data_IF_312503001555
#
_entry.id   IF_312503001555
#
_cell.length_a   1.000
_cell.length_b   1.000
_cell.length_c   1.000
_cell.angle_alpha   90.00
_cell.angle_beta   90.00
_cell.angle_gamma   90.00
#
_symmetry.space_group_name_H-M   'P 1'
#
loop_
_entity.id
_entity.type
_entity.pdbx_description
1 polymer ?
#
# COMPACT_ATOMS: atom_id res chain seq x y z
N UNK A 1 -57.68 59.63 47.15
CA UNK A 1 -57.92 58.45 46.55
C UNK A 1 -57.26 57.95 45.31
N UNK A 2 -56.17 57.27 45.53
CA UNK A 2 -55.21 56.68 44.49
C UNK A 2 -55.93 55.18 43.99
N UNK A 3 -56.00 54.91 42.67
CA UNK A 3 -56.36 54.11 42.00
C UNK A 3 -55.11 53.38 41.51
N UNK A 4 -54.82 52.57 42.13
CA UNK A 4 -54.02 51.35 42.02
C UNK A 4 -54.48 50.45 40.43
N UNK A 5 -53.49 50.93 39.24
CA UNK A 5 -54.22 49.61 37.94
C UNK A 5 -53.03 48.56 38.19
N UNK A 6 -53.37 47.82 38.64
CA UNK A 6 -52.44 46.12 38.50
C UNK A 6 -52.52 45.81 37.21
N UNK A 7 -50.92 46.05 36.54
CA UNK A 7 -50.84 45.47 35.16
C UNK A 7 -50.27 44.14 35.04
N UNK A 8 -51.35 43.50 34.81
CA UNK A 8 -51.50 41.75 34.51
C UNK A 8 -50.96 41.21 33.75
N UNK A 9 -49.13 41.43 33.58
CA UNK A 9 -48.37 40.78 32.13
C UNK A 9 -48.63 38.89 32.27
N UNK A 10 -49.16 38.73 31.11
CA UNK A 10 -49.49 37.50 30.37
C UNK A 10 -48.11 36.64 29.97
N UNK A 11 -47.91 36.26 31.04
CA UNK A 11 -46.25 35.43 30.60
C UNK A 11 -46.82 34.48 29.28
N UNK A 12 -46.64 34.53 27.92
CA UNK A 12 -46.59 33.72 27.16
C UNK A 12 -45.50 32.59 27.15
N UNK A 13 -45.60 31.81 27.88
CA UNK A 13 -44.66 30.33 27.47
C UNK A 13 -45.01 30.24 26.50
N UNK A 14 -44.10 30.47 25.28
CA UNK A 14 -44.00 29.81 23.93
C UNK A 14 -42.86 28.95 24.40
N UNK A 15 -43.60 27.25 24.27
CA UNK A 15 -42.95 26.28 24.29
C UNK A 15 -42.30 26.07 23.00
N UNK A 16 -40.38 26.69 23.10
CA UNK A 16 -39.94 26.40 21.53
C UNK A 16 -39.57 24.59 21.34
N UNK A 17 -40.40 24.30 20.76
CA UNK A 17 -40.15 22.94 19.75
C UNK A 17 -38.99 22.79 19.20
N UNK A 18 -38.12 23.86 18.94
CA UNK A 18 -37.07 24.11 17.69
C UNK A 18 -35.98 23.16 18.05
N UNK A 19 -35.96 23.23 19.35
CA UNK A 19 -34.66 22.49 19.98
C UNK A 19 -35.03 21.13 20.03
N UNK A 20 -35.82 20.40 19.89
CA UNK A 20 -35.88 18.90 19.70
C UNK A 20 -35.65 18.36 18.48
N UNK A 21 -36.38 19.14 17.76
CA UNK A 21 -36.34 18.89 15.78
C UNK A 21 -35.00 19.56 15.70
N UNK A 22 -34.15 20.25 16.39
CA UNK A 22 -32.20 20.25 15.89
C UNK A 22 -31.62 19.32 16.79
N UNK A 23 -32.11 18.89 18.03
CA UNK A 23 -31.54 17.18 18.32
C UNK A 23 -31.86 16.59 17.80
N UNK A 24 -33.03 15.71 17.59
CA UNK A 24 -33.26 15.18 16.60
C UNK A 24 -32.67 14.89 14.96
N UNK A 25 -32.10 16.43 14.58
CA UNK A 25 -31.12 16.29 13.06
C UNK A 25 -29.78 16.00 13.32
N UNK A 26 -29.54 16.14 14.87
CA UNK A 26 -28.02 15.96 15.20
C UNK A 26 -28.09 14.62 15.66
N UNK A 27 -29.33 13.64 16.07
CA UNK A 27 -29.10 11.84 16.12
C UNK A 27 -29.62 11.71 15.30
N UNK A 28 -29.89 12.13 14.15
CA UNK A 28 -29.85 11.19 12.88
C UNK A 28 -28.57 10.82 11.86
N UNK A 29 -27.62 11.85 12.05
CA UNK A 29 -26.39 11.53 11.71
C UNK A 29 -25.81 10.52 12.28
N UNK A 30 -25.75 9.74 12.18
CA UNK A 30 -25.41 8.18 12.97
C UNK A 30 -24.58 7.44 11.45
N UNK A 31 -24.14 8.32 10.35
CA UNK A 31 -23.31 7.86 9.36
C UNK A 31 -22.07 7.34 10.21
N UNK A 32 -21.54 5.87 9.92
CA UNK A 32 -20.26 5.71 10.14
C UNK A 32 -19.19 6.61 9.95
N UNK A 33 -18.58 7.38 10.76
CA UNK A 33 -17.22 7.58 10.46
C UNK A 33 -16.23 6.85 9.99
N UNK A 34 -15.56 6.98 8.78
CA UNK A 34 -14.62 5.88 8.37
C UNK A 34 -13.60 6.66 8.27
N UNK A 35 -12.04 5.89 8.63
CA UNK A 35 -10.86 6.16 8.83
C UNK A 35 -10.33 6.25 7.70
N UNK A 36 -9.80 7.60 7.13
CA UNK A 36 -8.80 7.97 6.28
C UNK A 36 -7.13 8.12 6.12
N UNK A 37 -6.62 7.60 5.14
CA UNK A 37 -5.35 8.11 5.18
C UNK A 37 -4.48 7.34 6.14
N UNK A 38 -4.57 5.68 5.97
CA UNK A 38 -3.90 5.20 6.86
C UNK A 38 -2.76 4.92 6.53
N UNK A 39 -1.98 4.51 5.04
CA UNK A 39 -0.69 5.34 4.21
C UNK A 39 -1.04 6.38 3.58
N UNK A 40 0.27 7.06 3.01
CA UNK A 40 0.42 7.99 2.33
C UNK A 40 0.40 7.45 0.69
N UNK A 41 0.40 6.46 0.36
CA UNK A 41 0.60 5.90 -0.94
C UNK A 41 0.31 4.75 -1.09
N UNK A 42 -0.01 3.70 -2.14
CA UNK A 42 -0.21 2.76 -2.83
C UNK A 42 -0.12 1.73 -1.97
N UNK A 43 1.92 1.93 -1.40
CA UNK A 43 2.89 0.78 -1.09
C UNK A 43 3.08 1.61 -0.07
N UNK A 44 3.36 0.85 1.12
CA UNK A 44 4.11 0.63 2.22
C UNK A 44 5.51 1.59 2.16
N UNK A 45 6.38 0.15 1.92
CA UNK A 45 7.69 0.75 0.89
C UNK A 45 7.59 0.09 -0.05
N UNK A 46 7.91 -1.35 -0.21
CA UNK A 46 7.70 -2.27 -1.10
C UNK A 46 6.57 -2.79 -1.25
N UNK A 47 5.96 -3.46 -0.17
CA UNK A 47 4.72 -3.77 0.08
C UNK A 47 3.48 -3.11 -0.23
N UNK A 48 2.35 -4.12 -0.97
CA UNK A 48 1.07 -3.11 -0.83
C UNK A 48 0.36 -2.75 0.43
N UNK A 49 0.07 -1.39 0.55
CA UNK A 49 -0.90 -0.96 1.67
C UNK A 49 -2.63 -0.75 1.05
N UNK A 50 -3.47 -0.65 2.43
CA UNK A 50 -4.27 -0.93 2.29
C UNK A 50 -5.34 0.57 1.27
N UNK A 51 -4.41 1.03 0.95
CA UNK A 51 -4.71 2.67 0.09
C UNK A 51 -5.38 1.65 -1.36
N UNK A 52 -5.96 2.79 -1.94
CA UNK A 52 -6.54 2.63 -3.13
C UNK A 52 -7.24 4.52 -3.74
N UNK A 53 -6.42 4.33 -5.35
CA UNK A 53 -7.07 5.97 -5.35
C UNK A 53 -8.55 5.49 -5.61
N UNK A 54 -8.87 6.73 -5.23
CA UNK A 54 -10.48 7.31 -5.14
C UNK A 54 -11.25 6.51 -7.05
N UNK A 55 -12.75 6.62 -7.00
CA UNK A 55 -13.23 6.50 -8.28
C UNK A 55 -12.36 7.60 -8.92
N UNK A 56 -12.10 7.16 -10.37
CA UNK A 56 -11.90 8.84 -11.60
C UNK A 56 -10.55 8.82 -11.64
N UNK A 57 -9.93 8.54 -9.98
CA UNK A 57 -8.49 9.26 -10.02
C UNK A 57 -7.53 7.64 -10.48
N UNK A 58 -6.40 8.41 -11.73
CA UNK A 58 -5.38 7.88 -11.86
C UNK A 58 -4.12 7.80 -10.75
N UNK A 59 -3.20 7.13 -10.53
CA UNK A 59 -2.00 7.12 -9.82
C UNK A 59 -0.86 6.58 -10.65
N UNK A 60 -0.05 7.46 -11.32
CA UNK A 60 1.25 7.32 -11.77
C UNK A 60 2.23 6.99 -10.57
N UNK A 61 3.03 5.92 -10.63
CA UNK A 61 4.18 5.83 -9.37
C UNK A 61 5.75 5.54 -10.72
N UNK A 62 6.49 5.89 -9.85
CA UNK A 62 7.80 5.59 -10.54
C UNK A 62 8.68 4.89 -9.35
N UNK A 63 9.08 3.81 -9.53
CA UNK A 63 10.06 3.41 -8.09
C UNK A 63 11.48 3.25 -9.07
N UNK A 64 12.29 3.52 -8.03
CA UNK A 64 13.87 3.28 -8.55
C UNK A 64 14.49 2.56 -7.33
N UNK A 65 15.50 1.85 -7.85
CA UNK A 65 16.71 1.32 -7.05
C UNK A 65 17.54 1.23 -7.13
N UNK A 66 18.49 1.31 -6.64
CA UNK A 66 19.99 1.50 -7.04
C UNK A 66 20.77 0.23 -6.55
N UNK A 67 22.10 0.00 -7.22
CA UNK A 67 22.83 -0.96 -6.55
C UNK A 67 23.61 -1.35 -4.70
N UNK A 68 23.64 -1.95 -4.24
CA UNK A 68 24.14 -2.43 -3.23
C UNK A 68 24.99 -1.42 -2.07
N UNK A 69 25.02 -0.90 -1.25
CA UNK A 69 25.80 0.11 -0.60
C UNK A 69 27.02 -0.35 -0.52
N UNK A 70 27.25 -1.71 -0.33
CA UNK A 70 28.79 -2.12 -0.13
C UNK A 70 29.11 -2.61 -1.26
N UNK A 71 28.92 -2.55 -2.44
CA UNK A 71 29.74 -2.46 -3.55
C UNK A 71 30.75 -1.14 -3.45
N UNK A 72 30.88 -0.24 -2.85
CA UNK A 72 32.01 0.57 -2.61
C UNK A 72 32.22 1.95 -3.46
N UNK A 73 33.22 2.27 -3.11
CA UNK A 73 33.18 3.75 -3.56
C UNK A 73 33.27 3.29 -5.95
N UNK A 74 34.35 2.32 -5.79
CA UNK A 74 34.01 2.06 -7.33
C UNK A 74 32.86 2.17 -8.04
N UNK A 75 31.78 2.01 -7.25
CA UNK A 75 30.60 1.54 -8.66
C UNK A 75 29.82 2.80 -7.51
N UNK A 76 30.23 3.77 -7.22
CA UNK A 76 29.61 5.14 -6.31
C UNK A 76 28.69 4.32 -5.38
N UNK A 77 28.73 3.93 -4.46
CA UNK A 77 27.98 2.92 -3.33
C UNK A 77 26.80 2.62 -4.11
N UNK A 78 26.25 1.76 -5.22
CA UNK A 78 25.86 1.45 -5.73
C UNK A 78 24.94 2.03 -6.69
N UNK A 79 25.31 3.73 -6.97
CA UNK A 79 24.68 4.37 -7.61
C UNK A 79 24.41 4.12 -9.39
N UNK A 80 26.08 3.72 -9.71
CA UNK A 80 26.10 3.23 -11.12
C UNK A 80 25.07 2.04 -11.36
N UNK A 81 24.23 1.68 -10.80
CA UNK A 81 23.60 0.37 -11.18
C UNK A 81 22.08 1.02 -10.57
N UNK A 82 20.64 0.87 -11.60
CA UNK A 82 19.83 0.91 -11.36
C UNK A 82 18.87 -0.21 -12.10
N UNK A 83 17.46 -0.17 -10.72
CA UNK A 83 16.48 -0.77 -11.66
C UNK A 83 14.93 0.33 -11.34
N UNK A 84 14.45 0.29 -12.48
CA UNK A 84 13.03 1.02 -12.65
C UNK A 84 12.25 0.26 -12.50
N UNK A 85 10.85 0.81 -11.73
CA UNK A 85 9.45 0.18 -12.14
C UNK A 85 8.73 1.28 -12.04
N UNK A 86 7.62 1.23 -13.78
CA UNK A 86 6.81 2.17 -13.70
C UNK A 86 5.36 1.73 -13.41
N UNK A 87 4.37 2.20 -12.86
CA UNK A 87 2.90 1.95 -12.24
C UNK A 87 2.37 2.75 -12.88
N UNK A 88 0.99 1.92 -12.80
CA UNK A 88 -0.26 2.58 -12.59
C UNK A 88 -1.32 2.35 -12.37
N UNK A 89 -2.25 2.61 -11.07
CA UNK A 89 -3.09 2.14 -10.33
C UNK A 89 -4.33 3.07 -11.04
N UNK A 90 -5.69 2.85 -11.01
CA UNK A 90 -6.52 3.42 -11.36
C UNK A 90 -8.35 2.83 -10.93
N UNK A 91 -8.64 4.02 -9.89
CA UNK A 91 -9.52 3.60 -9.07
C UNK A 91 -11.47 3.76 -10.00
N UNK A 92 -11.57 2.45 -10.08
CA UNK A 92 -12.44 1.95 -10.53
C UNK A 92 -14.08 2.42 -9.91
N UNK A 93 -14.00 2.33 -8.96
CA UNK A 93 -14.75 2.57 -8.14
C UNK A 93 -13.58 2.63 -6.47
N UNK A 94 -14.58 3.27 -5.56
CA UNK A 94 -13.87 3.92 -4.31
C UNK A 94 -13.44 2.57 -3.43
N UNK A 95 -14.10 0.94 -3.67
CA UNK A 95 -13.72 0.09 -2.94
C UNK A 95 -12.88 -1.10 -4.37
N UNK A 96 -12.83 -0.27 -5.20
CA UNK A 96 -12.20 -1.43 -6.52
C UNK A 96 -10.77 -0.34 -7.09
N UNK A 97 -9.88 -1.13 -7.09
CA UNK A 97 -8.70 -0.15 -8.28
C UNK A 97 -8.33 -1.61 -8.91
N UNK A 98 -7.66 -1.07 -10.25
CA UNK A 98 -6.83 -1.72 -10.87
C UNK A 98 -5.41 -1.38 -11.10
N UNK A 99 -4.23 -2.13 -11.32
CA UNK A 99 -2.92 -1.77 -11.69
C UNK A 99 -2.32 -2.61 -12.45
N UNK A 100 -1.12 -1.86 -13.50
CA UNK A 100 -0.64 -2.28 -14.52
C UNK A 100 1.21 -1.49 -14.17
N UNK A 101 2.08 -2.43 -14.08
CA UNK A 101 3.60 -1.99 -14.26
C UNK A 101 4.48 -3.27 -15.00
N UNK A 102 5.58 -1.78 -15.08
CA UNK A 102 6.41 -2.90 -15.32
C UNK A 102 8.03 -2.36 -15.18
N UNK A 103 8.29 -3.30 -14.74
CA UNK A 103 9.92 -3.89 -13.93
C UNK A 103 10.95 -3.91 -14.65
N UNK A 104 12.16 -3.53 -15.10
CA UNK A 104 13.45 -3.57 -15.41
C UNK A 104 14.14 -5.06 -14.58
N UNK A 105 13.39 -5.58 -13.94
CA UNK A 105 14.46 -5.98 -12.81
C UNK A 105 13.37 -7.53 -13.79
N UNK A 106 14.11 -8.46 -13.98
CA UNK A 106 13.79 -9.57 -15.04
C UNK A 106 12.58 -9.39 -16.11
N UNK A 107 12.45 -7.94 -16.51
CA UNK A 107 11.16 -7.71 -17.58
C UNK A 107 10.38 -7.92 -17.63
N UNK A 108 9.77 -8.10 -16.25
CA UNK A 108 8.62 -8.15 -15.86
C UNK A 108 7.20 -7.48 -15.94
N UNK A 109 6.32 -7.68 -16.48
CA UNK A 109 5.03 -7.05 -16.47
C UNK A 109 4.23 -7.94 -15.58
N UNK A 110 3.30 -6.49 -14.43
CA UNK A 110 2.56 -6.75 -13.35
C UNK A 110 1.23 -6.37 -13.49
N UNK A 111 0.37 -7.24 -13.62
CA UNK A 111 -1.64 -6.08 -13.08
C UNK A 111 -1.76 -7.00 -11.94
N UNK A 112 -2.56 -5.55 -11.24
CA UNK A 112 -2.88 -5.99 -10.17
C UNK A 112 -4.53 -5.61 -9.80
N UNK A 113 -4.86 -6.24 -8.84
CA UNK A 113 -6.31 -5.51 -8.29
C UNK A 113 -6.51 -5.63 -7.02
N UNK A 114 -7.19 -4.19 -6.48
CA UNK A 114 -7.27 -4.34 -4.78
C UNK A 114 -8.86 -4.30 -5.04
N UNK A 115 -9.41 -4.80 -4.23
CA UNK A 115 -10.77 -5.12 -3.49
C UNK A 115 -10.67 -4.42 -1.77
N UNK A 116 -11.71 -3.38 -1.83
CA UNK A 116 -11.73 -2.73 -0.67
C UNK A 116 -12.60 -3.92 0.11
N UNK A 117 -12.42 -4.58 0.96
CA UNK A 117 -13.87 -5.49 1.69
C UNK A 117 -14.38 -4.82 2.47
N UNK A 118 -13.47 -4.21 3.37
CA UNK A 118 -14.16 -3.44 4.58
C UNK A 118 -13.01 -2.06 5.07
N UNK A 119 -14.35 -1.25 5.60
CA UNK A 119 -13.10 0.65 6.13
C UNK A 119 -13.41 0.19 7.75
N UNK A 120 -11.76 0.41 8.13
CA UNK A 120 -12.00 1.00 9.79
C UNK A 120 -12.83 2.18 10.32
N UNK A 121 -13.63 1.65 11.15
CA UNK A 121 -14.81 2.78 11.96
C UNK A 121 -14.58 3.10 13.11
N UNK A 122 -14.73 4.81 13.11
CA UNK A 122 -14.28 5.23 14.49
C UNK A 122 -14.92 4.78 15.57
N UNK A 123 -14.92 4.30 16.63
CA UNK A 123 -15.74 3.67 17.68
C UNK A 123 -16.91 2.55 17.21
N UNK A 124 -16.07 1.64 15.99
CA UNK A 124 -17.02 0.22 15.29
C UNK A 124 -15.98 -0.50 15.16
N UNK A 125 -15.82 -0.82 13.87
CA UNK A 125 -14.84 -1.52 13.11
C UNK A 125 -13.72 -1.50 13.23
N UNK A 126 -12.93 -2.45 13.88
CA UNK A 126 -11.22 -2.12 14.70
C UNK A 126 -10.70 -1.96 13.27
N UNK A 127 -10.47 -2.45 11.95
CA UNK A 127 -9.37 -2.76 10.77
C UNK A 127 -10.26 -2.25 9.62
N UNK A 128 -8.94 -1.87 8.30
CA UNK A 128 -9.65 -1.65 6.61
C UNK A 128 -8.83 -2.99 6.40
N UNK A 129 -9.75 -3.58 5.61
CA UNK A 129 -9.09 -5.82 4.97
C UNK A 129 -9.49 -4.63 3.29
N UNK A 130 -8.54 -5.36 2.58
CA UNK A 130 -8.62 -5.08 1.22
C UNK A 130 -7.76 -6.22 0.74
N UNK A 131 -8.12 -7.04 -0.32
CA UNK A 131 -7.86 -8.25 -1.20
C UNK A 131 -7.37 -7.59 -2.57
N UNK A 132 -5.65 -7.92 -2.29
CA UNK A 132 -4.99 -7.73 -3.60
C UNK A 132 -4.82 -9.27 -4.69
N UNK A 133 -5.14 -9.22 -5.41
CA UNK A 133 -4.56 -9.99 -6.76
C UNK A 133 -3.87 -9.56 -7.77
N UNK A 134 -2.84 -10.54 -7.87
CA UNK A 134 -1.65 -9.59 -8.92
C UNK A 134 -1.36 -11.15 -9.60
N UNK A 135 -0.76 -10.87 -10.85
CA UNK A 135 -0.40 -11.63 -11.98
C UNK A 135 0.59 -10.90 -12.71
N UNK A 136 1.72 -11.63 -12.95
CA UNK A 136 3.29 -11.44 -13.73
C UNK A 136 3.73 -11.67 -14.48
N UNK A 137 3.68 -11.20 -15.62
CA UNK A 137 4.72 -12.14 -16.67
C UNK A 137 5.76 -11.72 -17.37
N UNK A 138 7.03 -12.86 -16.02
CA UNK A 138 8.49 -12.93 -16.76
C UNK A 138 9.07 -12.90 -17.81
N UNK A 139 9.46 -11.60 -18.62
CA UNK A 139 9.34 -11.85 -19.87
C UNK A 139 11.17 -12.47 -19.65
N UNK A 140 11.46 -13.42 -20.96
CA UNK A 140 12.51 -14.36 -20.95
C UNK A 140 12.93 -13.97 -22.50
N UNK A 141 14.54 -13.89 -22.73
CA UNK A 141 14.76 -13.89 -24.01
C UNK A 141 15.45 -15.09 -24.10
N UNK A 142 14.40 -16.15 -24.96
CA UNK A 142 14.89 -16.99 -25.61
C UNK A 142 16.21 -17.06 -26.72
N UNK A 143 17.33 -18.49 -26.58
CA UNK A 143 18.08 -18.76 -27.58
C UNK A 143 17.45 -19.65 -28.28
N UNK A 144 17.32 -19.71 -29.83
CA UNK A 144 16.73 -20.83 -30.20
C UNK A 144 16.77 -22.29 -30.48
N UNK A 145 17.64 -22.71 -29.36
CA UNK A 145 17.63 -24.10 -28.97
C UNK A 145 16.61 -24.40 -27.53
N UNK A 146 16.21 -23.33 -26.88
CA UNK A 146 14.98 -23.66 -25.70
C UNK A 146 13.68 -23.12 -25.83
N UNK A 147 13.52 -22.87 -27.12
CA UNK A 147 11.79 -23.12 -27.78
C UNK A 147 10.98 -23.95 -28.02
N UNK A 148 11.58 -24.94 -28.21
CA UNK A 148 10.59 -26.50 -28.01
C UNK A 148 10.10 -26.36 -27.25
N UNK A 149 9.90 -26.17 -25.70
CA UNK A 149 9.20 -27.01 -24.58
C UNK A 149 8.20 -26.43 -23.55
N UNK A 150 9.12 -24.36 -24.28
CA UNK A 150 8.67 -23.54 -23.40
C UNK A 150 7.31 -22.61 -23.41
N UNK A 151 6.49 -23.08 -22.75
CA UNK A 151 4.97 -22.39 -23.18
C UNK A 151 5.03 -21.19 -21.94
N UNK A 152 4.36 -20.24 -22.55
CA UNK A 152 4.05 -18.99 -22.40
C UNK A 152 3.22 -19.32 -20.91
N UNK A 153 2.64 -20.12 -20.22
CA UNK A 153 2.23 -20.55 -18.87
C UNK A 153 3.64 -20.56 -17.92
N UNK A 154 4.49 -20.48 -18.21
CA UNK A 154 5.48 -20.88 -17.66
C UNK A 154 6.23 -19.62 -17.42
N UNK A 155 6.39 -18.53 -18.10
CA UNK A 155 6.24 -17.34 -17.52
C UNK A 155 5.47 -16.73 -16.29
N UNK A 156 4.23 -17.07 -16.33
CA UNK A 156 3.38 -16.95 -15.38
C UNK A 156 3.94 -17.18 -14.03
N UNK A 157 3.53 -15.99 -12.79
CA UNK A 157 3.16 -15.93 -11.43
C UNK A 157 1.79 -15.29 -11.01
N UNK A 158 1.33 -15.27 -9.73
CA UNK A 158 0.46 -15.16 -8.90
C UNK A 158 0.61 -14.56 -7.44
N UNK A 159 -0.12 -13.38 -6.81
CA UNK A 159 0.24 -12.84 -5.75
C UNK A 159 -1.31 -13.07 -5.58
N UNK A 160 -1.50 -13.49 -4.31
CA UNK A 160 -3.16 -13.22 -3.23
C UNK A 160 -2.45 -12.43 -2.20
N UNK A 161 -2.41 -11.59 -1.59
CA UNK A 161 -2.61 -10.94 -0.07
C UNK A 161 -3.89 -10.27 0.42
N UNK A 162 -4.13 -10.70 1.94
CA UNK A 162 -4.74 -10.30 2.34
C UNK A 162 -4.17 -8.91 3.07
N UNK A 163 -4.92 -7.67 2.82
CA UNK A 163 -4.47 -6.60 3.88
C UNK A 163 -5.06 -6.14 4.93
N UNK A 164 -4.46 -6.55 5.99
CA UNK A 164 -5.51 -5.98 7.33
C UNK A 164 -5.02 -4.95 8.16
N UNK A 165 -4.88 -3.78 7.81
CA UNK A 165 -4.47 -2.69 8.66
C UNK A 165 -5.84 -1.34 9.87
N UNK A 166 -4.85 -1.20 11.01
CA UNK A 166 -5.80 -0.31 11.69
C UNK A 166 -4.72 0.96 11.46
N UNK A 167 -5.44 2.38 11.93
CA UNK A 167 -5.00 3.30 12.35
C UNK A 167 -5.18 3.20 14.51
N UNK A 168 -3.99 2.91 14.84
CA UNK A 168 -4.04 2.75 16.18
C UNK A 168 -4.59 3.72 16.80
N UNK A 169 -3.67 4.78 16.66
CA UNK A 169 -3.82 6.24 16.81
C UNK A 169 -3.55 7.19 16.21
N UNK A 170 -3.64 8.47 16.35
CA UNK A 170 -3.83 10.07 15.30
C UNK A 170 -2.47 9.53 14.17
N UNK A 171 -1.08 9.01 14.84
CA UNK A 171 -0.01 9.00 14.64
C UNK A 171 0.53 7.66 14.06
N UNK A 172 -0.12 6.56 14.27
CA UNK A 172 0.36 5.36 14.44
C UNK A 172 -0.78 4.35 13.29
N UNK A 173 -0.05 3.83 12.50
CA UNK A 173 -0.80 2.66 11.70
C UNK A 173 -0.06 1.54 11.52
N UNK A 174 -0.64 0.34 11.91
CA UNK A 174 0.13 -1.15 11.27
C UNK A 174 -0.96 -1.67 10.59
N UNK A 175 0.04 -2.54 9.73
CA UNK A 175 -0.61 -3.41 8.64
C UNK A 175 -0.02 -4.99 9.12
N UNK A 176 -0.89 -5.74 8.57
CA UNK A 176 -0.48 -7.10 8.39
C UNK A 176 -0.80 -7.53 7.18
N UNK A 177 -0.13 -8.45 6.42
CA UNK A 177 -0.31 -8.66 4.73
C UNK A 177 0.07 -10.26 4.78
N UNK A 178 -0.75 -11.31 5.09
CA UNK A 178 -0.63 -12.72 4.68
C UNK A 178 -0.89 -12.76 3.15
N UNK A 179 0.32 -13.55 2.49
CA UNK A 179 0.64 -13.54 1.26
C UNK A 179 0.87 -14.90 0.15
N UNK A 180 0.22 -15.47 -0.64
CA UNK A 180 0.62 -16.41 -1.61
C UNK A 180 0.89 -16.45 -2.27
N UNK A 181 1.86 -16.72 -3.03
CA UNK A 181 2.80 -16.51 -3.98
C UNK A 181 2.51 -17.98 -4.93
N UNK A 182 2.39 -18.35 -6.12
CA UNK A 182 2.00 -19.37 -7.13
C UNK A 182 3.36 -18.79 -8.00
N UNK A 183 4.04 -19.86 -8.56
CA UNK A 183 4.98 -20.26 -9.67
C UNK A 183 4.21 -21.04 -10.69
N UNK A 184 3.92 -20.78 -11.89
CA UNK A 184 3.64 -21.54 -12.64
C UNK A 184 4.88 -22.88 -13.07
N UNK A 185 6.39 -22.13 -12.98
CA UNK A 185 7.92 -22.60 -12.62
C UNK A 185 8.67 -22.18 -11.91
N UNK A 186 9.00 -22.86 -10.96
CA UNK A 186 10.53 -23.18 -9.84
C UNK A 186 11.60 -23.39 -10.68
N UNK A 187 12.55 -22.93 -9.91
CA UNK A 187 13.79 -23.35 -10.63
C UNK A 187 14.45 -24.80 -10.24
N UNK A 188 14.26 -25.55 -9.87
CA UNK A 188 14.44 -26.40 -9.11
C UNK A 188 13.18 -27.22 -8.31
N UNK A 189 13.46 -28.50 -8.78
CA UNK A 189 12.14 -29.84 -8.44
C UNK A 189 11.97 -30.04 -7.42
N UNK A 190 12.51 -29.16 -5.86
CA UNK A 190 12.62 -29.67 -4.46
C UNK A 190 12.04 -27.84 -4.27
N UNK A 191 12.01 -26.84 -5.12
CA UNK A 191 11.45 -25.52 -4.52
C UNK A 191 9.27 -26.02 -4.88
N UNK A 192 8.78 -25.45 -3.73
CA UNK A 192 7.49 -25.40 -4.03
C UNK A 192 6.53 -24.17 -4.90
N UNK A 193 5.80 -24.81 -5.73
CA UNK A 193 5.22 -23.75 -6.42
C UNK A 193 4.51 -22.61 -5.76
N UNK A 194 4.11 -23.39 -4.83
CA UNK A 194 3.00 -22.12 -3.52
C UNK A 194 4.08 -22.03 -2.63
N UNK A 195 4.65 -20.31 -2.25
CA UNK A 195 5.08 -20.07 -1.30
C UNK A 195 4.35 -18.78 -0.28
N UNK A 196 4.76 -19.12 0.91
CA UNK A 196 3.95 -18.47 1.75
C UNK A 196 4.59 -17.35 2.54
N UNK A 197 4.12 -16.49 3.03
CA UNK A 197 4.82 -15.44 3.72
C UNK A 197 4.03 -14.38 4.27
N UNK A 198 4.02 -14.14 5.24
CA UNK A 198 4.18 -12.95 6.50
C UNK A 198 4.19 -11.80 5.95
N UNK A 199 3.30 -10.70 5.80
CA UNK A 199 4.15 -9.19 5.86
C UNK A 199 4.03 -8.42 7.39
N UNK A 200 4.66 -7.73 7.59
CA UNK A 200 4.10 -6.83 8.58
C UNK A 200 4.67 -5.35 8.35
N UNK A 201 3.73 -4.50 8.48
CA UNK A 201 3.68 -3.21 7.82
C UNK A 201 3.65 -2.63 9.01
N UNK A 202 4.06 -1.05 9.52
CA UNK A 202 4.14 -0.06 9.85
C UNK A 202 4.29 1.14 9.24
N UNK A 203 3.24 2.19 9.66
CA UNK A 203 3.74 4.10 9.88
C UNK A 203 3.61 4.64 10.53
N UNK A 204 4.53 5.66 11.16
CA UNK A 204 4.87 6.45 11.84
C UNK A 204 4.98 8.30 11.43
N UNK A 205 3.50 8.80 12.06
CA UNK A 205 3.56 9.90 11.22
C UNK A 205 4.13 11.22 11.92
N UNK A 206 5.41 11.72 11.10
CA UNK A 206 6.17 12.58 12.07
C UNK A 206 5.15 14.19 12.32
N UNK A 207 5.28 14.18 10.95
CA UNK A 207 4.26 16.03 10.62
C UNK A 207 3.48 15.70 9.72
N UNK A 208 2.47 16.55 9.62
CA UNK A 208 1.40 16.61 8.33
C UNK A 208 1.94 16.13 7.15
N UNK A 209 3.34 16.30 7.26
CA UNK A 209 4.03 16.01 5.40
C UNK A 209 4.48 14.75 5.67
N UNK A 210 5.41 14.84 6.58
CA UNK A 210 5.93 13.43 6.57
C UNK A 210 5.70 12.26 7.42
N UNK A 211 6.01 11.24 7.05
CA UNK A 211 6.00 9.99 8.15
C UNK A 211 6.79 8.90 7.82
N UNK A 212 7.68 7.72 8.88
CA UNK A 212 8.10 7.13 8.54
C UNK A 212 8.00 6.35 8.22
N UNK A 213 8.11 4.52 7.80
CA UNK A 213 7.31 3.73 7.28
C UNK A 213 8.89 2.35 7.41
N UNK A 214 7.82 0.82 8.23
CA UNK A 214 8.93 0.15 8.15
C UNK A 214 8.06 -1.02 7.42
N UNK A 215 8.69 -1.92 6.72
CA UNK A 215 8.12 -3.47 6.36
C UNK A 215 9.16 -4.80 6.41
N UNK A 216 8.81 -5.51 7.48
CA UNK A 216 8.88 -6.85 6.75
C UNK A 216 8.37 -8.09 6.63
N UNK A 217 9.09 -9.04 5.77
CA UNK A 217 7.88 -10.63 5.25
C UNK A 217 8.89 -10.89 5.97
N UNK A 218 8.13 -12.44 6.37
CA UNK A 218 8.54 -13.52 6.80
C UNK A 218 8.64 -14.52 5.85
N UNK A 219 8.85 -15.43 5.43
CA UNK A 219 8.79 -16.29 4.32
C UNK A 219 8.21 -17.49 5.48
N UNK A 220 7.26 -18.28 5.29
CA UNK A 220 7.12 -18.96 6.05
C UNK A 220 7.79 -20.72 5.27
N UNK A 221 7.77 -21.08 4.24
CA UNK A 221 7.67 -22.42 3.87
C UNK A 221 9.20 -22.14 2.72
N UNK A 222 9.85 -21.05 2.45
CA UNK A 222 10.57 -21.25 1.36
C UNK A 222 11.91 -20.04 2.72
N UNK A 223 12.89 -20.74 2.37
CA UNK A 223 13.91 -20.56 3.42
C UNK A 223 15.56 -20.67 2.58
N UNK A 224 15.34 -20.64 1.14
CA UNK A 224 16.09 -20.58 0.44
C UNK A 224 16.78 -19.08 0.23
N UNK A 225 16.32 -18.19 0.29
CA UNK A 225 15.94 -16.46 0.48
C UNK A 225 16.71 -15.58 1.44
N UNK A 226 16.79 -14.38 1.50
CA UNK A 226 16.43 -13.60 2.43
C UNK A 226 15.23 -13.26 3.04
N UNK A 227 14.65 -13.16 4.10
CA UNK A 227 13.29 -12.11 4.49
C UNK A 227 13.38 -10.82 3.84
N UNK A 228 12.81 -9.98 3.64
CA UNK A 228 13.02 -8.98 3.20
C UNK A 228 12.76 -7.42 4.54
N UNK A 229 13.26 -6.74 5.01
CA UNK A 229 13.46 -5.81 6.51
C UNK A 229 13.39 -4.32 4.99
N UNK A 230 12.42 -3.28 5.13
CA UNK A 230 12.90 -2.45 4.81
C UNK A 230 12.39 -1.14 5.85
N UNK A 231 13.23 -0.38 5.62
CA UNK A 231 12.25 1.44 6.15
C UNK A 231 12.37 2.23 4.93
N UNK A 232 11.58 3.06 5.44
CA UNK A 232 11.16 4.63 4.11
C UNK A 232 10.67 5.30 4.96
N UNK A 233 10.61 6.55 4.25
CA UNK A 233 10.02 8.30 5.00
C UNK A 233 9.73 8.07 3.86
N UNK A 234 8.15 8.75 3.78
CA UNK A 234 7.15 9.59 3.16
C UNK A 234 7.43 11.00 3.47
N UNK A 235 7.36 11.87 2.39
CA UNK A 235 7.87 13.28 2.19
C UNK A 235 6.02 13.54 1.01
N UNK A 236 5.02 14.47 1.51
CA UNK A 236 3.69 14.70 1.18
C UNK A 236 3.99 15.92 0.42
N UNK A 237 3.86 16.16 -0.60
CA UNK A 237 3.91 17.83 -1.55
C UNK A 237 2.57 18.05 -2.46
N UNK A 238 2.27 18.77 -1.66
CA UNK A 238 0.67 18.99 -2.64
C UNK A 238 -0.11 18.47 -3.82
N UNK A 239 0.23 16.93 -4.04
CA UNK A 239 -0.04 16.10 -5.05
C UNK A 239 1.24 15.29 -5.58
N UNK A 240 1.94 15.00 -4.83
CA UNK A 240 3.13 14.25 -4.99
C UNK A 240 3.71 13.49 -3.44
N UNK A 241 3.87 12.22 -3.54
CA UNK A 241 4.06 11.50 -2.29
C UNK A 241 5.61 10.68 -2.99
N UNK A 242 6.72 11.70 -2.22
CA UNK A 242 7.89 11.14 -2.20
C UNK A 242 8.20 10.01 -1.36
N UNK A 243 9.17 8.86 -1.10
CA UNK A 243 9.00 7.68 -0.21
C UNK A 243 10.66 7.70 -1.01
N UNK A 244 11.64 7.92 0.07
CA UNK A 244 12.70 7.46 0.54
C UNK A 244 13.31 6.46 1.53
N UNK A 245 13.87 5.22 0.71
CA UNK A 245 14.01 3.82 1.44
C UNK A 245 15.20 3.22 1.09
N UNK A 246 15.58 2.63 2.12
CA UNK A 246 16.77 1.46 2.46
C UNK A 246 15.56 -0.05 2.32
N UNK A 247 16.52 -1.03 1.65
CA UNK A 247 16.13 -2.29 1.91
C UNK A 247 16.69 -3.59 1.68
N UNK A 248 16.82 -5.02 2.04
CA UNK A 248 17.53 -5.25 1.33
C UNK A 248 17.37 -6.14 0.30
N UNK A 249 16.78 -5.63 -0.29
CA UNK A 249 15.50 -6.19 -2.00
C UNK A 249 15.97 -5.10 -3.04
N UNK A 250 16.21 -5.44 -4.28
CA UNK A 250 16.48 -4.48 -4.82
C UNK A 250 15.27 -4.56 -6.30
N UNK A 251 14.07 -5.64 -5.77
CA UNK A 251 12.81 -5.94 -6.89
C UNK A 251 11.80 -4.80 -5.97
N UNK A 252 11.13 -4.35 -7.18
CA UNK A 252 9.89 -3.68 -6.46
C UNK A 252 8.77 -4.08 -7.01
N UNK A 253 8.41 -5.51 -6.98
CA UNK A 253 6.82 -6.30 -7.09
C UNK A 253 6.83 -7.05 -6.26
N UNK A 254 5.67 -7.49 -5.57
CA UNK A 254 5.70 -8.48 -4.72
C UNK A 254 5.87 -9.79 -4.86
N UNK A 255 5.91 -10.24 -5.77
CA UNK A 255 6.46 -11.75 -6.19
C UNK A 255 8.25 -11.61 -6.03
N UNK A 256 8.68 -11.05 -6.75
CA UNK A 256 10.14 -10.70 -6.36
C UNK A 256 11.25 -10.18 -5.08
N UNK A 257 10.52 -8.94 -4.59
CA UNK A 257 10.37 -8.43 -3.67
C UNK A 257 10.24 -9.69 -2.20
N UNK A 258 9.27 -10.30 -1.85
CA UNK A 258 8.49 -11.53 -1.05
C UNK A 258 9.98 -12.32 -0.95
N UNK A 259 9.97 -13.53 -2.08
CA UNK A 259 10.16 -14.63 -1.95
C UNK A 259 11.92 -14.91 -2.89
N UNK A 260 12.28 -13.43 -3.77
CA UNK A 260 13.71 -13.67 -4.99
C UNK A 260 14.83 -12.37 -3.95
N UNK A 261 14.51 -12.50 -2.79
CA UNK A 261 15.48 -11.51 -2.09
C UNK A 261 16.82 -12.11 -1.45
N UNK A 262 17.93 -11.69 -2.19
CA UNK A 262 19.21 -12.29 -1.33
C UNK A 262 19.59 -11.11 -1.08
N UNK A 263 19.93 -10.60 -1.00
CA UNK A 263 20.13 -9.32 0.31
C UNK A 263 20.35 -9.75 1.43
N UNK A 264 21.17 -9.41 2.54
CA UNK A 264 21.48 -9.75 3.78
C UNK A 264 22.28 -8.42 4.26
N UNK A 265 20.79 -7.65 5.52
CA UNK A 265 21.56 -6.66 6.09
C UNK A 265 22.64 -6.53 6.82
N UNK A 266 22.93 -8.08 6.82
CA UNK A 266 24.15 -7.79 8.35
C UNK A 266 25.23 -8.15 7.34
N UNK A 267 25.43 -8.74 6.22
CA UNK A 267 26.84 -8.51 5.29
C UNK A 267 26.76 -7.13 4.68
N UNK A 268 25.49 -5.96 4.31
CA UNK A 268 25.49 -4.92 4.26
C UNK A 268 24.48 -4.49 2.78
N UNK A 269 24.03 -5.58 2.05
CA UNK A 269 23.61 -5.86 0.82
C UNK A 269 22.15 -4.97 1.44
N UNK A 270 22.33 -3.22 1.41
CA UNK A 270 20.83 -2.78 1.35
C UNK A 270 21.04 -1.98 0.11
N UNK A 271 19.88 -1.74 -0.54
CA UNK A 271 19.34 -1.13 -1.49
C UNK A 271 18.75 0.18 -1.51
N UNK A 272 19.32 1.48 -1.51
CA UNK A 272 18.66 2.84 -1.51
C UNK A 272 18.17 2.51 -2.81
N UNK A 273 16.65 3.19 -2.18
CA UNK A 273 15.55 3.87 -3.39
C UNK A 273 14.62 5.16 -2.93
N UNK A 274 13.82 5.22 -3.98
CA UNK A 274 13.06 6.57 -3.48
C UNK A 274 11.78 5.81 -4.52
N UNK A 275 10.45 6.24 -4.41
CA UNK A 275 9.55 6.28 -5.36
C UNK A 275 8.63 7.78 -4.97
N UNK A 276 8.23 8.09 -6.26
CA UNK A 276 7.72 9.23 -6.87
C UNK A 276 5.95 8.75 -7.18
N UNK A 277 5.13 8.83 -6.41
CA UNK A 277 3.77 8.91 -6.64
C UNK A 277 3.05 10.14 -7.16
N UNK A 278 2.28 9.80 -8.51
CA UNK A 278 1.33 11.51 -8.48
C UNK A 278 0.20 10.99 -8.97
N UNK A 279 -0.98 11.49 -8.64
CA UNK A 279 -2.56 11.48 -8.82
C UNK A 279 -3.04 12.39 -9.91
N UNK A 280 -3.61 11.94 -11.09
CA UNK A 280 -4.33 12.83 -11.80
C UNK A 280 -6.22 12.31 -11.73
N UNK A 281 -6.77 13.37 -11.35
CA UNK A 281 -8.25 13.37 -11.45
C UNK A 281 -8.51 12.98 -13.01
N UNK A 282 -9.11 12.13 -13.49
CA UNK A 282 -9.64 11.98 -15.29
C UNK A 282 -11.08 12.22 -15.39
N UNK A 283 -11.97 11.70 -14.24
CA UNK A 283 -13.02 12.07 -14.12
C UNK A 283 -13.53 12.69 -13.00
N UNK A 284 -14.30 13.66 -13.10
CA UNK A 284 -14.65 14.58 -12.15
C UNK A 284 -16.48 14.00 -11.95
#
# INVERSE_FOLDING_TARGET
MKKIIILSIFFCSFSVKAQDNLLNLLSQDNEPIYITYLFKSTKVVNGQSVELPSKGVLQFTIQHRFGTLNSGFYNLYGLDNSQVRLGFDYGIKDFLAVGLGRSSTTKTIDANSKLRIKRQIRDGFPVTIVANFAAYVKQWQYTDNQLDNFLFTNQLSFAHQLLIASKINRDLTLQISPTMIHYNLVETLDEPNDKYSLGLGGRYKITKRISVNAEYFYQLNDKINNNVLSFGCDIETGGHVFQLHLSNSAAMFDRAFIHETNGNWLDGDIYFGFNISRVFTLNK
#
